data_IF_200469625903
#
_entry.id   IF_200469625903
#
_cell.length_a   1.000
_cell.length_b   1.000
_cell.length_c   1.000
_cell.angle_alpha   90.00
_cell.angle_beta   90.00
_cell.angle_gamma   90.00
#
_symmetry.space_group_name_H-M   'P 1'
#
loop_
_entity.id
_entity.type
_entity.pdbx_description
1 polymer ?
#
# COMPACT_ATOMS: atom_id res chain seq x y z
N UNK A 1 25.73 11.18 4.43
CA UNK A 1 24.43 10.00 5.11
C UNK A 1 24.51 9.29 4.32
N UNK A 2 24.68 7.73 4.09
CA UNK A 2 24.50 6.44 3.32
C UNK A 2 23.18 6.42 2.90
N UNK A 3 22.40 6.47 1.38
CA UNK A 3 21.19 6.39 1.13
C UNK A 3 20.51 5.22 1.90
N UNK A 4 19.20 5.04 2.16
CA UNK A 4 18.63 4.20 2.82
C UNK A 4 17.93 3.56 1.58
N UNK A 5 18.29 2.49 1.49
CA UNK A 5 17.31 1.53 0.26
C UNK A 5 16.39 0.93 0.32
N UNK A 6 15.13 1.15 -0.52
CA UNK A 6 14.07 0.39 0.29
C UNK A 6 13.42 0.30 -1.15
N UNK A 7 13.22 -0.96 -1.30
CA UNK A 7 12.44 -2.00 -2.06
C UNK A 7 11.23 -2.21 -1.65
N UNK A 8 10.15 -1.64 -2.14
CA UNK A 8 8.18 -1.21 -1.94
C UNK A 8 8.20 -2.49 -3.06
N UNK A 9 6.98 -3.40 -3.00
CA UNK A 9 6.80 -4.49 -4.21
C UNK A 9 5.05 -4.88 -3.85
N UNK A 10 4.57 -4.98 -4.94
CA UNK A 10 3.18 -6.02 -5.36
C UNK A 10 3.75 -6.81 -5.86
N UNK A 11 4.52 -8.08 -5.45
CA UNK A 11 4.72 -9.45 -6.30
C UNK A 11 3.80 -9.76 -6.86
N UNK A 12 3.79 -10.25 -7.93
CA UNK A 12 2.58 -10.83 -9.22
C UNK A 12 3.23 -11.78 -9.88
N UNK A 13 2.22 -12.72 -9.86
CA UNK A 13 2.69 -13.61 -10.99
C UNK A 13 2.56 -13.84 -12.23
N UNK A 14 3.99 -14.42 -12.70
CA UNK A 14 3.74 -14.53 -14.49
C UNK A 14 3.03 -15.92 -14.07
N UNK A 15 1.37 -15.42 -14.74
CA UNK A 15 0.72 -16.51 -15.48
C UNK A 15 0.03 -16.66 -16.86
N UNK A 16 -0.15 -17.43 -17.48
CA UNK A 16 -0.77 -17.43 -19.13
C UNK A 16 -1.90 -17.00 -18.23
N UNK A 17 -2.97 -15.60 -18.88
CA UNK A 17 -4.60 -15.47 -19.03
C UNK A 17 -4.50 -15.13 -17.58
N UNK A 18 -3.46 -14.54 -16.92
CA UNK A 18 -4.28 -13.96 -15.22
C UNK A 18 -3.50 -12.94 -15.05
N UNK A 19 -3.44 -11.77 -15.30
CA UNK A 19 -2.47 -10.33 -15.06
C UNK A 19 -3.40 -9.55 -14.75
N UNK A 20 -2.47 -9.00 -13.28
CA UNK A 20 -3.29 -8.62 -12.67
C UNK A 20 -1.84 -6.60 -12.88
N UNK A 21 -2.77 -5.83 -14.12
CA UNK A 21 -2.17 -4.92 -14.93
C UNK A 21 -2.37 -3.77 -14.19
N UNK A 22 -2.65 -3.53 -13.15
CA UNK A 22 -2.72 -2.29 -12.04
C UNK A 22 -1.77 -1.83 -11.66
N UNK A 23 -1.76 -0.53 -11.88
CA UNK A 23 -0.26 0.80 -11.26
C UNK A 23 -0.35 0.19 -9.89
N UNK A 24 0.96 -0.27 -9.56
CA UNK A 24 0.80 -0.67 -7.32
C UNK A 24 0.59 0.77 -6.89
N UNK A 25 -0.34 1.59 -7.15
CA UNK A 25 -1.11 2.82 -6.37
C UNK A 25 -0.58 2.63 -4.54
N UNK A 26 -0.74 1.57 -4.34
CA UNK A 26 -0.81 1.30 -2.68
C UNK A 26 0.75 1.01 -1.93
N UNK A 27 1.31 0.82 -3.16
CA UNK A 27 2.58 0.74 -2.36
C UNK A 27 3.39 2.42 -2.66
N UNK A 28 2.94 3.00 -3.48
CA UNK A 28 3.57 4.13 -4.17
C UNK A 28 2.93 5.14 -3.18
N UNK A 29 1.62 5.00 -2.35
CA UNK A 29 1.27 5.70 -1.13
C UNK A 29 2.44 5.80 0.19
N UNK A 30 3.27 4.66 0.44
CA UNK A 30 3.95 4.34 1.52
C UNK A 30 4.94 4.70 0.87
N UNK A 31 6.03 4.87 -0.18
CA UNK A 31 6.93 5.54 -0.32
C UNK A 31 6.70 7.32 -0.63
N UNK A 32 5.74 7.55 -1.18
CA UNK A 32 5.75 9.26 -0.87
C UNK A 32 5.19 9.64 0.57
N UNK A 33 4.28 8.63 1.16
CA UNK A 33 4.41 9.08 3.39
C UNK A 33 5.67 9.13 3.66
N UNK A 34 6.19 7.59 3.34
CA UNK A 34 8.11 7.56 3.96
C UNK A 34 8.99 8.64 4.06
N UNK A 35 9.23 9.21 2.82
CA UNK A 35 9.76 10.53 1.96
C UNK A 35 9.12 11.79 3.15
N UNK A 36 7.70 12.10 3.16
CA UNK A 36 7.14 13.24 3.72
C UNK A 36 7.67 12.68 5.28
N UNK A 37 7.28 11.99 5.94
CA UNK A 37 7.09 12.19 7.23
C UNK A 37 9.06 11.99 8.04
N UNK A 38 9.81 11.39 7.41
CA UNK A 38 10.83 11.32 7.57
C UNK A 38 12.27 11.99 6.39
N UNK A 39 11.87 13.25 6.45
CA UNK A 39 12.66 14.42 5.36
C UNK A 39 14.62 14.51 5.18
N UNK A 40 14.99 14.20 6.45
CA UNK A 40 16.36 14.24 7.21
C UNK A 40 16.87 13.33 6.69
N UNK A 41 16.45 12.13 5.89
CA UNK A 41 17.21 11.32 5.92
C UNK A 41 17.26 10.94 3.78
N UNK A 42 17.73 10.88 3.56
CA UNK A 42 18.01 9.82 2.10
C UNK A 42 17.84 8.73 1.56
N UNK A 43 16.52 8.27 1.29
CA UNK A 43 15.66 7.33 0.81
C UNK A 43 16.28 7.08 -1.12
N UNK A 44 16.89 6.23 -1.42
CA UNK A 44 16.67 5.65 -2.06
C UNK A 44 15.66 4.64 -2.91
N UNK A 45 14.26 4.60 -3.16
CA UNK A 45 13.23 4.41 -3.07
C UNK A 45 13.03 3.48 -4.27
N UNK A 46 12.81 1.91 -4.41
CA UNK A 46 12.72 1.55 -5.85
C UNK A 46 11.30 0.45 -5.34
N UNK A 47 10.52 0.51 -6.87
CA UNK A 47 8.95 0.01 -6.80
C UNK A 47 9.00 -1.16 -7.88
N UNK A 48 8.85 -2.07 -7.38
CA UNK A 48 8.51 -3.18 -8.35
C UNK A 48 7.12 -4.46 -8.09
N UNK A 49 6.71 -4.70 -9.02
CA UNK A 49 5.81 -5.54 -8.89
C UNK A 49 6.20 -7.03 -9.78
N UNK A 50 7.52 -6.99 -10.36
CA UNK A 50 7.92 -8.09 -11.04
C UNK A 50 8.86 -9.13 -10.32
N UNK A 51 8.53 -10.16 -9.97
CA UNK A 51 9.79 -11.16 -9.02
C UNK A 51 10.73 -11.19 -9.82
N UNK A 52 11.50 -11.12 -10.78
CA UNK A 52 12.49 -11.51 -11.71
C UNK A 52 13.30 -10.10 -11.40
N UNK A 53 12.89 -9.35 -11.39
CA UNK A 53 13.16 -7.60 -11.25
C UNK A 53 13.51 -7.46 -9.41
N UNK A 54 12.70 -8.42 -8.45
CA UNK A 54 12.37 -7.99 -7.55
C UNK A 54 13.78 -8.73 -6.95
N UNK A 55 14.20 -10.40 -7.48
CA UNK A 55 14.89 -10.78 -7.30
C UNK A 55 16.84 -10.57 -7.52
N UNK A 56 16.54 -9.58 -9.17
CA UNK A 56 17.90 -9.29 -9.15
C UNK A 56 17.85 -7.59 -8.81
N UNK A 57 17.19 -7.49 -8.05
CA UNK A 57 17.52 -5.72 -7.59
C UNK A 57 18.10 -6.25 -5.93
N UNK A 58 17.27 -7.17 -5.18
CA UNK A 58 18.02 -8.25 -3.72
C UNK A 58 19.39 -8.87 -4.33
N UNK A 59 19.74 -8.97 -4.88
CA UNK A 59 21.27 -9.32 -5.52
C UNK A 59 21.98 -8.17 -5.60
N UNK A 60 21.63 -7.47 -6.68
CA UNK A 60 22.45 -6.40 -7.09
C UNK A 60 22.56 -5.11 -6.61
N UNK A 61 21.40 -4.57 -6.16
CA UNK A 61 20.93 -3.11 -5.35
C UNK A 61 21.23 -3.40 -4.21
N UNK A 62 20.54 -4.78 -3.47
CA UNK A 62 20.69 -5.12 -1.87
C UNK A 62 20.07 -3.73 -1.14
N UNK A 63 18.97 -4.14 -1.17
CA UNK A 63 18.16 -2.96 -0.63
C UNK A 63 18.19 -3.15 1.25
N UNK A 64 17.96 -2.50 1.70
CA UNK A 64 18.23 -2.25 3.17
C UNK A 64 16.70 -2.83 3.88
N UNK A 65 15.93 -1.85 3.66
CA UNK A 65 14.09 -2.30 3.75
C UNK A 65 13.63 -2.82 2.86
N UNK A 66 13.12 -3.80 2.92
CA UNK A 66 11.75 -4.37 2.26
C UNK A 66 10.78 -4.82 2.42
N UNK A 67 9.80 -3.84 1.61
CA UNK A 67 8.56 -3.88 1.88
C UNK A 67 7.22 -4.32 1.14
N UNK A 68 6.70 -5.75 1.17
CA UNK A 68 5.70 -6.53 0.35
C UNK A 68 4.32 -6.49 0.57
N UNK A 69 3.38 -5.94 -0.05
CA UNK A 69 1.78 -6.52 -0.02
C UNK A 69 1.40 -7.72 0.12
N UNK A 70 0.78 -8.08 1.17
CA UNK A 70 0.67 -9.60 0.99
C UNK A 70 -0.86 -9.81 1.35
N UNK A 71 -1.57 -10.38 -0.12
CA UNK A 71 -3.08 -10.46 -0.65
C UNK A 71 -3.19 -12.31 -0.91
N UNK A 72 -4.43 -12.72 -0.70
CA UNK A 72 -3.71 -14.24 -0.96
C UNK A 72 -3.52 -14.60 -2.05
N UNK A 73 -3.58 -13.94 -3.22
CA UNK A 73 -2.57 -14.55 -4.46
C UNK A 73 -1.29 -14.32 -4.50
N UNK A 74 -1.16 -13.35 -3.64
CA UNK A 74 0.89 -13.47 -3.34
C UNK A 74 1.82 -13.17 -2.34
N UNK A 75 0.72 -13.64 -1.49
CA UNK A 75 1.14 -13.68 0.17
C UNK A 75 2.37 -14.91 0.11
N UNK A 76 2.34 -15.55 -0.22
CA UNK A 76 3.58 -17.25 -0.24
C UNK A 76 4.57 -16.34 -0.80
N UNK A 77 4.38 -15.64 -2.20
CA UNK A 77 5.42 -15.15 -3.38
C UNK A 77 6.21 -13.92 -2.51
N UNK A 78 5.54 -13.20 -1.71
CA UNK A 78 6.17 -11.80 -0.88
C UNK A 78 6.85 -12.61 -0.06
N UNK A 79 6.63 -13.67 0.90
CA UNK A 79 7.31 -14.32 1.12
C UNK A 79 8.58 -14.69 1.06
N UNK A 80 8.51 -15.56 0.22
CA UNK A 80 9.57 -16.25 -0.21
C UNK A 80 11.16 -15.18 -0.54
N UNK A 81 10.37 -14.19 -1.10
CA UNK A 81 11.26 -12.67 -1.76
C UNK A 81 12.14 -12.46 -0.26
N UNK A 82 11.22 -12.66 0.98
CA UNK A 82 11.72 -12.16 2.04
C UNK A 82 12.76 -13.29 2.55
N UNK A 83 12.13 -14.58 2.56
CA UNK A 83 13.43 -15.50 3.20
C UNK A 83 14.86 -15.63 2.16
N UNK A 84 14.61 -15.27 0.44
CA UNK A 84 15.72 -14.97 -0.05
C UNK A 84 16.50 -13.78 0.52
N UNK A 85 15.73 -13.00 0.63
CA UNK A 85 16.53 -11.25 0.88
C UNK A 85 17.25 -11.94 1.98
N UNK A 86 16.66 -12.69 3.13
CA UNK A 86 17.17 -12.74 4.54
C UNK A 86 18.30 -14.06 4.18
N UNK A 87 18.41 -14.96 3.57
CA UNK A 87 19.75 -15.37 2.76
C UNK A 87 20.77 -15.16 2.50
N UNK A 88 20.40 -13.54 1.03
CA UNK A 88 21.73 -13.05 0.78
C UNK A 88 21.93 -11.98 1.87
N UNK A 89 21.17 -11.78 3.12
CA UNK A 89 21.72 -10.28 4.32
C UNK A 89 20.42 -10.60 5.44
N UNK A 90 21.41 -11.47 6.65
CA UNK A 90 19.95 -11.05 6.97
C UNK A 90 19.78 -9.62 7.79
N UNK A 91 20.45 -9.25 7.66
CA UNK A 91 20.35 -7.41 7.89
C UNK A 91 19.33 -6.85 7.31
N UNK A 92 19.03 -7.24 6.30
CA UNK A 92 17.75 -6.73 5.02
C UNK A 92 16.51 -6.45 6.27
N UNK A 93 15.81 -5.88 6.67
CA UNK A 93 14.61 -5.38 7.26
C UNK A 93 13.29 -5.77 6.39
N UNK A 94 12.73 -6.98 6.44
CA UNK A 94 11.61 -7.64 6.07
C UNK A 94 9.78 -6.72 6.46
N UNK A 95 9.58 -6.60 6.02
CA UNK A 95 8.48 -5.84 6.04
C UNK A 95 6.52 -6.23 5.24
N UNK A 96 5.66 -7.28 5.87
CA UNK A 96 5.14 -7.40 5.06
C UNK A 96 3.49 -6.45 5.56
N UNK A 97 2.67 -6.63 4.59
CA UNK A 97 1.16 -5.85 5.17
C UNK A 97 0.36 -6.25 4.09
N UNK A 98 -1.11 -6.00 4.52
CA UNK A 98 -1.75 -6.07 3.54
C UNK A 98 -3.14 -7.35 4.01
N UNK A 99 -4.40 -7.57 3.80
CA UNK A 99 -5.29 -8.08 3.83
C UNK A 99 -5.01 -9.91 4.63
N UNK A 100 -4.12 -10.95 4.17
CA UNK A 100 -3.55 -12.00 4.11
C UNK A 100 -3.80 -12.07 5.66
N UNK A 101 -3.26 -11.07 6.23
CA UNK A 101 -3.02 -11.27 7.82
C UNK A 101 -4.37 -11.81 8.63
N UNK A 102 -4.04 -13.01 9.64
CA UNK A 102 -5.37 -13.26 10.19
C UNK A 102 -5.77 -12.04 11.78
N UNK A 103 -5.48 -11.17 10.96
CA UNK A 103 -6.09 -9.48 12.13
C UNK A 103 -7.35 -9.43 11.48
N UNK A 104 -7.72 -9.57 10.60
CA UNK A 104 -9.02 -9.19 9.72
C UNK A 104 -8.49 -7.47 9.17
N UNK A 105 -9.61 -6.72 8.55
CA UNK A 105 -9.65 -5.71 8.37
C UNK A 105 -10.40 -4.72 9.57
N UNK A 106 -9.98 -4.03 10.07
CA UNK A 106 -10.40 -3.50 11.41
C UNK A 106 -10.43 -3.63 12.95
N UNK A 107 -9.36 -3.08 13.30
CA UNK A 107 -8.22 -3.73 14.43
C UNK A 107 -8.10 -3.15 15.90
N UNK A 108 -9.43 -3.28 16.38
CA UNK A 108 -9.50 -2.10 18.05
C UNK A 108 -9.71 -3.55 18.43
N UNK A 109 -10.13 -4.54 18.30
CA UNK A 109 -10.46 -5.67 19.16
C UNK A 109 -9.66 -7.07 18.96
N UNK A 110 -8.30 -7.69 19.00
CA UNK A 110 -7.32 -7.97 19.15
C UNK A 110 -8.44 -9.29 20.41
N UNK A 111 -8.64 -10.31 19.85
CA UNK A 111 -9.49 -11.43 21.16
C UNK A 111 -8.17 -12.64 20.79
N UNK A 112 -8.76 -13.22 21.77
CA UNK A 112 -7.36 -14.64 22.22
C UNK A 112 -7.11 -15.44 20.96
N UNK A 113 -8.29 -15.45 20.25
CA UNK A 113 -8.32 -16.46 18.91
C UNK A 113 -7.07 -15.27 17.90
N UNK A 114 -7.66 -14.43 17.44
CA UNK A 114 -7.44 -14.04 16.36
C UNK A 114 -5.92 -13.51 16.48
N UNK A 115 -5.27 -13.24 18.22
CA UNK A 115 -3.85 -12.74 18.46
C UNK A 115 -3.80 -14.49 18.40
N UNK A 116 -4.26 -15.98 18.81
CA UNK A 116 -3.66 -16.73 18.74
C UNK A 116 -3.18 -17.47 16.83
N UNK A 117 -3.84 -17.16 16.04
CA UNK A 117 -3.70 -16.99 14.30
C UNK A 117 -2.42 -16.33 13.70
N UNK A 118 -2.47 -14.87 14.28
CA UNK A 118 -1.46 -13.96 14.28
C UNK A 118 0.58 -14.72 14.86
N UNK A 119 0.03 -14.82 16.04
CA UNK A 119 1.39 -15.84 16.45
C UNK A 119 1.46 -16.98 15.29
N UNK A 120 0.67 -18.28 15.50
CA UNK A 120 0.90 -18.97 14.64
C UNK A 120 1.44 -18.49 12.89
N UNK A 121 1.06 -17.30 12.19
CA UNK A 121 1.08 -17.24 11.02
C UNK A 121 2.50 -16.57 11.24
N UNK A 122 2.84 -15.68 12.36
CA UNK A 122 4.27 -15.33 11.86
C UNK A 122 5.18 -16.24 12.40
N UNK A 123 4.79 -17.11 12.64
CA UNK A 123 5.66 -18.82 13.39
C UNK A 123 6.35 -19.46 12.42
N UNK A 124 5.01 -19.97 11.41
CA UNK A 124 5.35 -20.13 10.18
C UNK A 124 6.06 -19.38 8.89
N UNK A 125 6.22 -18.32 9.32
CA UNK A 125 7.19 -16.79 8.60
C UNK A 125 8.21 -16.32 8.96
N UNK A 126 9.43 -16.92 9.66
CA UNK A 126 10.27 -16.12 10.39
C UNK A 126 11.38 -15.14 9.52
N UNK A 127 10.75 -15.10 8.38
CA UNK A 127 12.15 -14.07 7.90
C UNK A 127 10.69 -13.03 7.33
N UNK A 128 10.23 -12.66 8.21
CA UNK A 128 9.48 -11.92 8.54
C UNK A 128 9.21 -10.49 9.50
N UNK A 129 10.39 -9.59 9.57
CA UNK A 129 10.69 -8.82 11.17
C UNK A 129 9.24 -8.36 11.34
N UNK A 130 8.58 -7.62 10.69
CA UNK A 130 7.30 -7.07 11.19
C UNK A 130 6.30 -7.20 9.96
N UNK A 131 4.74 -7.45 10.64
CA UNK A 131 4.04 -7.40 9.62
C UNK A 131 2.43 -5.95 10.26
N UNK A 132 3.01 -5.16 9.36
CA UNK A 132 1.95 -3.87 8.97
C UNK A 132 0.63 -4.42 9.31
N UNK A 133 -0.16 -4.33 10.25
CA UNK A 133 -1.74 -4.02 10.16
C UNK A 133 -2.84 -3.37 10.42
N UNK A 134 -1.75 -2.04 10.40
CA UNK A 134 -2.84 -0.98 10.49
C UNK A 134 -3.06 -0.58 9.20
N UNK A 135 -2.92 1.08 8.58
CA UNK A 135 -2.38 1.93 7.19
C UNK A 135 -0.96 1.47 7.09
N UNK A 136 -1.14 0.72 5.56
CA UNK A 136 0.51 0.65 5.55
C UNK A 136 1.17 1.80 5.21
N UNK A 137 0.84 3.29 5.16
CA UNK A 137 2.11 4.59 5.42
C UNK A 137 2.36 4.84 6.35
N UNK A 138 1.20 4.41 7.50
CA UNK A 138 1.74 5.04 8.58
C UNK A 138 2.84 3.95 9.76
N UNK A 139 2.07 2.64 9.56
CA UNK A 139 2.75 1.23 10.00
C UNK A 139 4.06 1.03 9.41
N UNK A 140 3.81 0.94 8.30
CA UNK A 140 5.48 1.04 7.80
C UNK A 140 6.58 2.06 8.18
N UNK A 141 6.10 3.38 8.23
CA UNK A 141 6.97 4.21 8.90
C UNK A 141 7.38 4.45 9.75
N UNK A 142 6.34 3.78 10.65
CA UNK A 142 6.65 3.77 11.81
C UNK A 142 7.72 2.84 12.36
N UNK A 143 7.95 1.67 11.55
CA UNK A 143 8.75 0.15 11.57
C UNK A 143 9.84 1.17 11.26
N UNK A 144 9.95 1.87 10.17
CA UNK A 144 11.46 2.36 9.76
C UNK A 144 12.12 3.42 10.24
N UNK A 145 10.86 4.03 11.13
CA UNK A 145 11.59 4.73 12.20
C UNK A 145 12.10 4.25 13.14
N UNK A 146 11.69 3.18 13.96
CA UNK A 146 12.47 2.36 14.59
C UNK A 146 13.93 1.72 14.47
N UNK A 147 13.89 1.42 13.12
CA UNK A 147 14.91 0.64 11.96
C UNK A 147 16.03 2.18 12.31
N UNK A 148 16.06 3.03 11.71
CA UNK A 148 17.25 4.11 11.98
C UNK A 148 17.35 4.48 13.28
N UNK A 149 16.50 4.39 14.18
CA UNK A 149 16.67 4.63 15.36
C UNK A 149 17.44 3.66 15.89
N UNK A 150 17.60 2.64 15.74
CA UNK A 150 18.48 1.12 16.11
C UNK A 150 19.66 0.73 15.47
N UNK A 151 20.48 2.25 14.76
CA UNK A 151 21.80 1.78 14.29
C UNK A 151 21.31 0.72 12.87
N UNK A 152 20.28 1.05 12.52
CA UNK A 152 20.07 0.24 10.92
C UNK A 152 19.91 -1.46 11.23
N UNK A 153 19.51 -2.17 12.54
CA UNK A 153 19.83 -3.00 12.60
C UNK A 153 18.63 -3.90 12.93
N UNK A 154 17.93 -5.07 12.25
CA UNK A 154 16.50 -5.80 12.36
C UNK A 154 17.05 -6.35 13.25
N UNK A 155 18.40 -6.52 13.79
CA UNK A 155 18.72 -7.71 14.49
C UNK A 155 18.65 -7.58 15.93
N UNK A 156 19.01 -5.86 16.14
CA UNK A 156 19.12 -5.46 17.38
C UNK A 156 17.18 -4.79 17.34
N UNK A 157 16.48 -4.55 17.04
CA UNK A 157 15.15 -4.33 16.89
C UNK A 157 14.60 -5.72 17.55
N UNK A 158 14.93 -6.97 17.05
CA UNK A 158 14.28 -7.97 17.46
C UNK A 158 15.16 -8.47 18.61
N UNK A 159 16.06 -8.14 19.01
CA UNK A 159 16.93 -8.28 20.47
C UNK A 159 16.09 -7.33 21.44
N UNK A 160 15.88 -6.44 21.34
CA UNK A 160 15.11 -5.66 22.21
C UNK A 160 13.95 -5.19 22.36
N UNK A 161 13.03 -6.58 21.88
CA UNK A 161 12.18 -6.94 21.15
C UNK A 161 10.91 -5.57 21.21
N UNK A 162 11.77 -4.94 19.96
CA UNK A 162 10.68 -3.49 19.31
C UNK A 162 9.49 -3.33 19.01
N UNK A 163 8.42 -3.18 19.89
CA UNK A 163 7.09 -3.48 19.13
C UNK A 163 6.76 -1.98 18.79
N UNK A 164 6.46 -1.82 17.36
CA UNK A 164 6.53 -0.57 16.30
C UNK A 164 4.79 -0.40 16.59
N UNK A 165 4.20 0.84 16.16
CA UNK A 165 3.33 1.08 16.14
C UNK A 165 2.59 0.87 14.80
N UNK A 166 1.64 0.11 14.84
CA UNK A 166 0.96 -0.36 13.79
C UNK A 166 1.15 -1.72 13.19
N UNK A 167 2.45 -2.42 13.74
CA UNK A 167 2.67 -3.32 13.40
C UNK A 167 2.66 -4.54 14.53
N UNK A 168 2.66 -5.70 13.94
CA UNK A 168 3.22 -7.51 14.83
C UNK A 168 4.43 -7.76 14.35
N UNK A 169 5.41 -8.28 15.88
CA UNK A 169 6.44 -9.44 15.08
C UNK A 169 6.06 -10.07 16.63
N UNK A 170 7.05 -10.66 16.19
CA UNK A 170 7.61 -12.30 17.54
C UNK A 170 8.46 -11.39 18.85
N UNK A 171 8.68 -11.61 19.78
CA UNK A 171 9.28 -11.71 21.00
C UNK A 171 10.60 -11.99 20.29
N UNK A 172 12.06 -11.84 20.54
CA UNK A 172 12.66 -13.06 20.39
C UNK A 172 12.92 -14.07 21.39
N UNK A 173 12.93 -13.45 22.55
CA UNK A 173 13.40 -14.64 23.70
C UNK A 173 12.43 -15.46 24.22
N UNK A 174 10.92 -15.55 23.88
CA UNK A 174 10.10 -16.38 24.20
C UNK A 174 8.83 -16.76 23.16
N UNK A 175 9.21 -16.27 21.95
CA UNK A 175 8.79 -16.29 20.31
C UNK A 175 7.06 -16.09 21.00
N UNK A 176 6.47 -14.86 21.69
CA UNK A 176 5.16 -14.35 22.16
C UNK A 176 4.82 -13.71 20.66
N UNK A 177 3.94 -12.94 20.74
CA UNK A 177 3.16 -11.99 19.67
C UNK A 177 3.21 -10.66 20.50
N UNK A 178 4.27 -10.23 19.69
CA UNK A 178 4.56 -8.49 20.47
C UNK A 178 3.78 -7.57 18.98
N UNK A 179 2.47 -6.85 20.00
CA UNK A 179 1.51 -5.78 19.56
C UNK A 179 1.88 -4.74 19.16
N UNK A 180 2.27 -3.72 18.28
CA UNK A 180 2.55 -2.63 18.65
C UNK A 180 1.02 -2.27 18.39
N UNK A 181 0.76 -0.41 19.53
CA UNK A 181 0.14 0.45 19.37
C UNK A 181 -0.45 0.54 17.99
N UNK A 182 -2.04 0.55 18.03
CA UNK A 182 -2.47 0.62 16.74
C UNK A 182 -2.42 1.94 16.51
N UNK A 183 -2.71 2.38 14.98
CA UNK A 183 -2.63 3.49 14.43
C UNK A 183 -4.26 4.15 14.11
N UNK A 184 -4.73 4.77 14.58
CA UNK A 184 -5.79 5.18 13.81
C UNK A 184 -6.10 6.08 12.61
N UNK A 185 -6.86 5.53 11.48
CA UNK A 185 -6.59 5.62 10.03
C UNK A 185 -6.27 6.73 9.68
N UNK A 186 -5.38 7.08 8.80
CA UNK A 186 -5.13 8.72 8.26
C UNK A 186 -6.12 9.20 7.74
N UNK A 187 -6.14 10.38 7.84
CA UNK A 187 -7.52 11.10 7.17
C UNK A 187 -6.74 11.56 6.20
N UNK A 188 -7.18 11.48 5.00
CA UNK A 188 -6.56 11.48 3.92
C UNK A 188 -6.09 13.10 3.14
N UNK A 189 -7.79 13.40 3.14
CA UNK A 189 -7.52 15.29 3.65
C UNK A 189 -7.59 15.93 4.68
N UNK A 190 -6.85 17.34 5.11
CA UNK A 190 -7.38 17.83 6.09
C UNK A 190 -8.05 18.58 6.12
N UNK A 191 -9.42 18.56 7.24
CA UNK A 191 -10.47 19.76 7.09
C UNK A 191 -10.41 21.34 7.07
N UNK A 192 -8.94 21.29 7.59
CA UNK A 192 -8.66 22.99 7.88
C UNK A 192 -8.23 23.53 6.96
N UNK A 193 -6.87 22.71 6.31
CA UNK A 193 -6.34 23.57 5.22
C UNK A 193 -6.58 22.76 4.29
N UNK A 194 -7.36 22.01 3.85
CA UNK A 194 -7.46 21.27 2.49
C UNK A 194 -6.13 20.59 2.04
N UNK A 195 -5.43 20.23 2.51
CA UNK A 195 -4.17 19.60 2.20
C UNK A 195 -4.04 18.38 2.42
N UNK A 196 -3.52 17.17 1.67
CA UNK A 196 -3.98 16.09 1.50
C UNK A 196 -2.37 15.20 2.60
N UNK A 197 -2.91 14.10 3.85
CA UNK A 197 -1.80 13.70 4.22
C UNK A 197 -0.72 13.32 3.46
N UNK A 198 -0.93 12.01 2.48
CA UNK A 198 -0.21 11.24 1.91
C UNK A 198 0.18 12.25 0.18
N UNK A 199 1.29 12.26 0.19
CA UNK A 199 1.42 13.19 -1.13
C UNK A 199 1.13 12.16 -2.53
N UNK A 200 1.14 12.42 -3.34
CA UNK A 200 0.81 11.91 -4.91
C UNK A 200 1.64 11.26 -5.54
N UNK A 201 1.42 9.68 -5.38
CA UNK A 201 2.63 8.71 -5.93
C UNK A 201 2.68 9.34 -7.95
N UNK A 202 1.82 9.87 -8.23
CA UNK A 202 1.86 9.88 -9.50
C UNK A 202 2.23 11.16 -9.78
N UNK A 203 2.01 12.18 -8.98
CA UNK A 203 2.00 14.13 -9.52
C UNK A 203 3.98 13.96 -9.31
N UNK A 204 4.33 13.10 -7.95
CA UNK A 204 5.36 13.25 -7.72
C UNK A 204 6.87 12.05 -8.41
N UNK A 205 6.43 11.39 -9.45
CA UNK A 205 6.74 10.60 -10.58
C UNK A 205 6.78 9.28 -9.93
N UNK A 206 6.89 9.15 -8.76
CA UNK A 206 7.09 7.69 -8.39
C UNK A 206 6.59 6.77 -8.93
N UNK A 207 5.59 6.40 -9.71
CA UNK A 207 5.08 5.53 -10.20
C UNK A 207 5.12 5.68 -12.00
N UNK A 208 6.15 6.67 -12.66
CA UNK A 208 6.18 7.34 -13.66
C UNK A 208 6.33 5.97 -14.74
N UNK A 209 7.53 4.97 -14.20
CA UNK A 209 8.01 3.71 -14.66
C UNK A 209 6.45 2.61 -15.46
N UNK A 210 5.22 2.75 -14.50
CA UNK A 210 4.11 1.84 -15.05
C UNK A 210 3.22 2.69 -15.71
N UNK A 211 3.48 3.99 -15.79
CA UNK A 211 2.58 5.07 -17.05
C UNK A 211 3.26 4.60 -18.49
N UNK A 212 3.47 3.26 -18.71
CA UNK A 212 3.82 2.26 -20.13
C UNK A 212 3.20 2.14 -20.93
N UNK A 213 1.66 2.22 -21.02
CA UNK A 213 0.98 1.60 -21.46
C UNK A 213 0.20 0.19 -21.46
N UNK A 214 1.12 -0.72 -20.24
CA UNK A 214 1.13 -1.88 -20.09
C UNK A 214 0.22 -2.40 -18.91
N UNK A 215 0.13 -1.32 -18.08
CA UNK A 215 -0.32 -1.25 -16.72
C UNK A 215 -1.60 -0.04 -16.84
N UNK A 216 -2.56 -0.35 -16.02
CA UNK A 216 -4.01 0.35 -16.32
C UNK A 216 -3.74 1.22 -14.82
N UNK A 217 -4.07 2.49 -15.40
CA UNK A 217 -3.80 3.35 -13.85
C UNK A 217 -4.77 3.16 -13.21
N UNK A 218 -4.46 2.94 -11.73
CA UNK A 218 -5.63 2.80 -10.68
C UNK A 218 -5.72 4.25 -9.49
N UNK A 219 -6.96 4.33 -9.20
CA UNK A 219 -6.92 5.72 -8.08
C UNK A 219 -7.83 4.84 -7.34
N UNK A 220 -7.62 5.51 -5.91
CA UNK A 220 -8.20 5.71 -4.84
C UNK A 220 -8.79 7.29 -4.13
N UNK A 221 -9.80 7.20 -4.19
CA UNK A 221 -10.54 8.72 -3.91
C UNK A 221 -10.85 8.49 -2.42
N UNK A 222 -11.40 7.54 -2.14
CA UNK A 222 -11.45 7.38 -0.56
C UNK A 222 -11.54 5.95 -0.26
N UNK A 223 -11.58 6.09 1.05
CA UNK A 223 -11.30 4.76 1.95
C UNK A 223 -12.68 4.65 2.73
N UNK A 224 -12.74 2.63 3.14
CA UNK A 224 -13.83 2.77 3.89
C UNK A 224 -15.43 2.77 3.16
N UNK A 225 -15.97 2.11 3.81
CA UNK A 225 -17.48 1.24 3.53
C UNK A 225 -18.45 1.68 4.33
N UNK A 226 -19.58 2.45 4.44
CA UNK A 226 -20.32 2.83 5.09
C UNK A 226 -21.50 1.33 5.95
N UNK A 227 -20.95 0.89 4.98
CA UNK A 227 -22.27 -0.32 4.63
C UNK A 227 -21.83 -1.34 5.53
N UNK A 228 -22.44 -2.67 6.50
CA UNK A 228 -21.94 -3.71 7.23
C UNK A 228 -22.49 -5.03 6.70
N UNK A 229 -22.32 -5.09 5.46
CA UNK A 229 -22.80 -6.42 4.74
C UNK A 229 -21.58 -7.62 5.38
N UNK A 230 -22.22 -8.68 5.79
CA UNK A 230 -21.95 -9.75 6.86
C UNK A 230 -20.68 -10.65 5.88
N UNK A 231 -20.60 -10.45 4.66
CA UNK A 231 -19.35 -11.18 3.98
C UNK A 231 -18.37 -10.46 3.50
N UNK A 232 -18.06 -9.07 3.89
CA UNK A 232 -17.54 -8.38 3.85
C UNK A 232 -16.49 -7.88 4.44
N UNK A 233 -15.27 -7.87 4.57
CA UNK A 233 -13.98 -7.20 5.53
C UNK A 233 -14.26 -5.93 5.60
N UNK A 234 -14.24 -5.49 4.67
CA UNK A 234 -14.34 -3.86 4.46
C UNK A 234 -15.84 -3.35 5.52
N UNK A 235 -16.69 -3.65 5.93
CA UNK A 235 -17.40 -3.07 6.89
C UNK A 235 -17.15 -3.37 8.21
N UNK A 236 -15.99 -4.18 8.64
CA UNK A 236 -15.66 -4.11 10.24
C UNK A 236 -14.98 -2.67 10.77
N UNK A 237 -14.88 -3.04 11.97
CA UNK A 237 -14.66 -1.55 13.11
C UNK A 237 -13.95 -0.25 12.58
N UNK A 238 -13.85 0.00 11.05
CA UNK A 238 -13.24 1.35 10.92
C UNK A 238 -13.74 1.83 9.65
N UNK A 239 -15.29 2.15 9.83
CA UNK A 239 -16.37 2.31 9.02
C UNK A 239 -16.07 3.89 8.31
N UNK A 240 -15.13 4.67 9.35
CA UNK A 240 -14.44 6.32 9.05
C UNK A 240 -13.72 6.49 7.73
N UNK A 241 -15.20 7.03 6.75
CA UNK A 241 -14.76 7.13 5.63
C UNK A 241 -13.83 8.62 5.21
N UNK A 242 -12.78 8.54 4.79
CA UNK A 242 -11.97 9.69 4.50
C UNK A 242 -11.64 9.74 2.95
N UNK A 243 -11.52 10.79 2.76
CA UNK A 243 -11.46 10.91 1.21
C UNK A 243 -10.15 11.93 0.98
N UNK A 244 -9.39 11.89 -0.49
CA UNK A 244 -8.53 13.04 -0.87
C UNK A 244 -9.57 13.83 -1.37
N UNK A 245 -8.37 15.17 -1.60
CA UNK A 245 -9.65 16.27 -1.69
C UNK A 245 -9.66 15.87 -3.37
N UNK A 246 -10.73 17.15 -4.25
CA UNK A 246 -11.42 16.77 -5.61
C UNK A 246 -10.06 17.23 -6.21
N UNK A 247 -9.35 18.38 -6.18
CA UNK A 247 -8.48 18.82 -6.43
C UNK A 247 -7.16 18.09 -6.70
N UNK A 248 -6.88 17.18 -5.73
CA UNK A 248 -5.78 15.99 -5.92
C UNK A 248 -5.98 15.24 -7.24
N UNK A 249 -7.25 14.95 -7.05
CA UNK A 249 -7.65 13.83 -8.04
C UNK A 249 -7.37 14.03 -9.30
N UNK A 250 -8.10 15.35 -9.25
CA UNK A 250 -8.08 16.47 -10.98
C UNK A 250 -6.48 15.97 -11.21
N UNK A 251 -5.68 16.61 -10.61
CA UNK A 251 -4.55 16.78 -10.14
C UNK A 251 -3.63 15.35 -10.87
N UNK A 252 -4.20 14.25 -10.24
CA UNK A 252 -3.73 13.04 -10.46
C UNK A 252 -4.13 12.61 -12.08
N UNK A 253 -5.22 12.84 -12.43
CA UNK A 253 -5.69 12.30 -13.99
C UNK A 253 -5.14 13.25 -15.25
N UNK A 254 -5.05 14.85 -14.66
CA UNK A 254 -4.28 15.60 -15.54
C UNK A 254 -2.69 14.47 -16.02
N UNK A 255 -2.26 14.31 -14.56
CA UNK A 255 -0.63 14.00 -14.77
C UNK A 255 -0.77 12.73 -16.10
N UNK A 256 -1.78 11.60 -15.28
CA UNK A 256 -1.72 10.35 -15.46
C UNK A 256 -2.00 10.24 -17.33
N UNK A 257 -3.51 11.25 -17.56
CA UNK A 257 -4.02 11.51 -19.19
C UNK A 257 -2.13 11.88 -19.76
N UNK A 258 -1.41 12.97 -19.18
CA UNK A 258 -0.35 13.41 -20.46
C UNK A 258 0.56 12.23 -20.21
N UNK A 259 0.61 11.66 -19.78
CA UNK A 259 1.71 10.64 -19.86
C UNK A 259 1.06 9.59 -20.60
N UNK A 260 -0.03 8.95 -20.47
CA UNK A 260 -0.39 7.80 -21.41
C UNK A 260 -1.07 8.03 -22.52
N UNK A 261 -1.79 9.12 -22.52
CA UNK A 261 -1.84 9.00 -24.25
C UNK A 261 -0.60 9.09 -25.21
N UNK A 262 0.55 9.41 -24.54
CA UNK A 262 1.85 9.18 -25.14
C UNK A 262 2.11 7.52 -25.75
N UNK A 263 1.46 6.83 -25.37
CA UNK A 263 1.96 5.08 -25.15
C UNK A 263 0.77 4.31 -26.06
N UNK A 264 1.36 3.14 -26.71
CA UNK A 264 0.04 3.03 -27.76
C UNK A 264 -0.55 1.62 -26.37
N UNK A 265 -0.75 1.87 -25.58
CA UNK A 265 -0.88 0.68 -24.66
C UNK A 265 -2.47 0.28 -24.13
N UNK A 266 -3.22 0.22 -23.60
CA UNK A 266 -4.21 0.65 -22.66
C UNK A 266 -4.57 1.58 -22.23
N UNK A 267 -5.72 1.91 -22.64
CA UNK A 267 -6.07 3.43 -22.08
C UNK A 267 -7.38 3.28 -20.54
N UNK A 268 -7.38 2.04 -20.43
CA UNK A 268 -8.10 2.05 -19.42
C UNK A 268 -7.94 2.77 -17.99
N UNK A 269 -8.56 2.70 -17.12
CA UNK A 269 -8.61 3.35 -15.71
C UNK A 269 -9.35 2.93 -14.92
N UNK A 270 -8.66 2.41 -13.43
CA UNK A 270 -9.70 2.07 -12.27
C UNK A 270 -9.66 2.71 -11.14
N UNK A 271 -10.99 2.52 -10.77
CA UNK A 271 -11.35 3.41 -9.38
C UNK A 271 -11.63 2.25 -8.18
N UNK A 272 -10.34 2.10 -7.33
CA UNK A 272 -10.47 1.26 -6.37
C UNK A 272 -11.73 1.56 -4.88
N UNK A 273 -12.24 2.55 -4.89
CA UNK A 273 -12.99 2.97 -4.25
C UNK A 273 -14.27 1.88 -4.14
N UNK A 274 -14.60 1.81 -2.57
CA UNK A 274 -15.57 0.77 -2.41
C UNK A 274 -17.24 0.66 -3.32
N UNK A 275 -17.32 1.91 -3.61
CA UNK A 275 -18.48 2.31 -3.68
C UNK A 275 -18.77 4.25 -4.74
N UNK A 276 -18.04 3.90 -5.70
CA UNK A 276 -17.79 5.17 -6.42
C UNK A 276 -19.54 5.72 -6.83
N UNK A 277 -19.13 6.42 -7.43
CA UNK A 277 -20.84 7.74 -7.61
C UNK A 277 -21.93 7.86 -6.24
N UNK A 278 -20.99 7.20 -5.10
CA UNK A 278 -21.79 7.42 -3.79
C UNK A 278 -22.00 9.13 -3.46
N UNK A 279 -20.98 9.78 -3.43
CA UNK A 279 -20.19 11.22 -2.97
C UNK A 279 -20.35 12.30 -3.64
N UNK A 280 -20.56 13.29 -3.51
CA UNK A 280 -20.76 14.63 -3.95
C UNK A 280 -19.40 14.70 -4.74
N UNK A 281 -18.14 14.81 -4.23
CA UNK A 281 -16.97 14.34 -5.19
C UNK A 281 -16.92 13.65 -6.19
N UNK A 282 -17.62 12.63 -6.30
CA UNK A 282 -17.50 11.56 -7.28
C UNK A 282 -18.66 12.43 -8.36
N UNK A 283 -19.03 13.31 -7.99
CA UNK A 283 -19.66 13.49 -9.31
C UNK A 283 -18.57 14.64 -10.15
N UNK A 284 -18.19 15.69 -9.33
CA UNK A 284 -17.18 16.99 -9.34
C UNK A 284 -15.70 15.97 -10.33
N UNK A 285 -15.83 14.18 -10.53
CA UNK A 285 -14.58 13.71 -10.61
C UNK A 285 -14.92 13.34 -12.02
N UNK A 286 -16.16 12.92 -11.57
CA UNK A 286 -16.68 12.37 -13.40
C UNK A 286 -17.32 13.37 -14.35
N UNK A 287 -17.28 14.68 -13.96
CA UNK A 287 -17.57 15.80 -14.77
C UNK A 287 -15.99 16.29 -15.59
N UNK A 288 -14.67 16.32 -14.58
CA UNK A 288 -13.39 15.97 -14.38
C UNK A 288 -12.94 15.34 -15.89
N UNK A 289 -13.48 13.94 -15.51
CA UNK A 289 -13.11 12.66 -16.32
C UNK A 289 -13.80 12.98 -18.05
N UNK A 290 -15.04 13.79 -17.90
CA UNK A 290 -15.76 13.71 -19.20
C UNK A 290 -15.10 14.52 -19.82
N UNK A 291 -14.73 15.88 -19.17
CA UNK A 291 -13.55 16.90 -19.84
C UNK A 291 -12.29 16.10 -20.61
N UNK A 292 -12.15 15.50 -19.81
CA UNK A 292 -10.60 14.95 -20.35
C UNK A 292 -10.69 13.32 -21.57
N UNK A 293 -12.48 12.83 -21.02
CA UNK A 293 -13.10 12.48 -22.81
C UNK A 293 -12.79 13.34 -23.75
N UNK A 294 -13.46 14.26 -23.53
CA UNK A 294 -13.77 15.17 -24.60
C UNK A 294 -12.33 15.87 -25.22
N UNK A 295 -11.76 16.55 -24.29
CA UNK A 295 -10.35 16.87 -24.91
C UNK A 295 -9.41 16.16 -25.46
N UNK A 296 -8.94 14.72 -24.82
CA UNK A 296 -8.27 14.03 -25.08
C UNK A 296 -8.12 12.49 -25.74
N UNK A 297 -9.58 11.95 -25.40
CA UNK A 297 -9.97 10.81 -25.70
C UNK A 297 -9.63 10.27 -24.95
N UNK A 298 -9.47 9.95 -23.80
CA UNK A 298 -9.00 9.80 -22.60
C UNK A 298 -9.46 9.55 -21.15
N UNK A 299 -10.09 8.63 -20.20
CA UNK A 299 -9.91 7.40 -20.52
C UNK A 299 -11.00 6.46 -21.36
N UNK A 300 -10.62 5.39 -22.56
CA UNK A 300 -11.36 4.90 -22.76
C UNK A 300 -12.13 3.75 -22.58
N UNK A 301 -12.15 4.00 -21.01
CA UNK A 301 -12.82 2.69 -20.01
C UNK A 301 -12.76 3.03 -18.70
N UNK A 302 -13.93 2.98 -17.87
CA UNK A 302 -13.35 3.38 -16.72
C UNK A 302 -13.86 1.83 -15.83
N UNK A 303 -13.37 1.38 -14.89
CA UNK A 303 -13.71 0.00 -13.77
C UNK A 303 -13.81 1.02 -12.54
N UNK A 304 -15.26 0.07 -12.10
CA UNK A 304 -15.55 1.37 -10.53
C UNK A 304 -16.17 -0.09 -10.04
N UNK A 305 -16.42 0.20 -8.81
CA UNK A 305 -17.30 -0.63 -7.70
C UNK A 305 -18.47 -0.10 -7.40
N UNK A 306 -19.80 0.04 -7.65
CA UNK A 306 -20.81 0.67 -7.55
C UNK A 306 -21.32 0.94 -6.46
N UNK A 307 -22.26 2.24 -5.39
CA UNK A 307 -22.65 1.93 -4.54
C UNK A 307 -23.55 0.93 -4.34
N UNK A 308 -23.69 0.29 -3.03
CA UNK A 308 -25.19 -0.63 -2.89
C UNK A 308 -26.50 0.29 -2.87
N UNK A 309 -26.43 1.76 -2.84
CA UNK A 309 -27.50 1.93 -2.71
C UNK A 309 -28.35 2.61 -3.37
N UNK A 310 -29.23 2.58 -4.41
CA UNK A 310 -30.08 3.25 -5.83
C UNK A 310 -30.25 4.63 -5.47
N UNK A 311 -31.00 5.24 -4.36
CA UNK A 311 -30.69 6.40 -4.17
C UNK A 311 -29.57 7.84 -4.18
N UNK A 312 -28.59 7.04 -4.18
CA UNK A 312 -26.66 7.59 -4.21
C UNK A 312 -26.02 7.00 -5.48
N UNK A 313 -26.63 6.51 -6.81
CA UNK A 313 -26.26 6.21 -8.41
C UNK A 313 -26.34 7.91 -8.44
N UNK A 314 -24.98 8.33 -9.18
CA UNK A 314 -24.56 9.13 -9.94
C UNK A 314 -24.93 8.46 -11.20
#
# INVERSE_FOLDING_TARGET
MEKIKVLLGDPRHHTIGVHSTYVPVGVGYIATYLMKMIPTHNFDIKISVDPDEILDLIDNWKPNVLGFSSYIWNSNLSYRLCEYAKEQNKETLCILGGPEFPSGTGMTNFNSVVKKNCLVYLKEKPSIDYYCYSDGESSFTSVVSEYIKNNYSPTKMKKDNLAAKGAMNLNFDNNELLVGAPILRLGLSNKVDGRDSIPSPYTSGMLDKFLNGHFIPSFETARGCPFFCTFCDQGLDQNKIVSFSTQRMCDELDYVSDKIIKTSGTWSIAFHDSNWGMYKKDLELSEHLLKLINEKNWPSYIEISTPKNKKQQI
#
